data_IF_315850262612
#
_entry.id   IF_315850262612
#
_cell.length_a   1.000
_cell.length_b   1.000
_cell.length_c   1.000
_cell.angle_alpha   90.00
_cell.angle_beta   90.00
_cell.angle_gamma   90.00
#
_symmetry.space_group_name_H-M   'P 1'
#
loop_
_entity.id
_entity.type
_entity.pdbx_description
1 polymer ?
#
# COMPACT_ATOMS: atom_id res chain seq x y z
N UNK A 1 18.42 -18.23 6.86
CA UNK A 1 20.07 -17.18 6.37
C UNK A 1 19.97 -17.01 5.04
N UNK A 2 19.08 -15.29 5.22
CA UNK A 2 19.70 -14.80 4.21
C UNK A 2 19.29 -13.24 4.34
N UNK A 3 19.99 -12.52 4.90
CA UNK A 3 19.98 -10.55 5.61
C UNK A 3 20.42 -10.22 4.31
N UNK A 4 19.48 -9.87 3.27
CA UNK A 4 19.55 -9.05 2.56
C UNK A 4 20.50 -8.30 2.77
N UNK A 5 20.44 -6.90 1.71
CA UNK A 5 21.20 -5.53 2.27
C UNK A 5 20.68 -4.71 3.16
N UNK A 6 19.28 -5.12 3.50
CA UNK A 6 18.41 -4.26 4.75
C UNK A 6 19.08 -4.48 6.08
N UNK A 7 19.16 -3.55 7.31
CA UNK A 7 18.99 -4.08 8.62
C UNK A 7 18.44 -5.40 9.08
N UNK A 8 16.94 -5.25 8.43
CA UNK A 8 16.29 -6.04 9.17
C UNK A 8 15.13 -6.40 7.82
N UNK A 9 14.59 -7.72 8.65
CA UNK A 9 13.32 -7.84 7.36
C UNK A 9 12.25 -6.55 7.52
N UNK A 10 11.45 -5.66 8.23
CA UNK A 10 11.16 -4.80 8.49
C UNK A 10 11.35 -3.88 7.71
N UNK A 11 12.81 -3.09 7.68
CA UNK A 11 13.49 -2.13 7.93
C UNK A 11 12.80 -1.14 6.85
N UNK A 12 11.92 -1.18 5.82
CA UNK A 12 11.08 -0.42 5.08
C UNK A 12 9.92 0.27 6.00
N UNK A 13 9.40 -0.77 6.77
CA UNK A 13 8.43 -0.28 7.92
C UNK A 13 8.63 0.38 8.47
N UNK A 14 9.84 0.18 9.47
CA UNK A 14 10.59 0.71 10.64
C UNK A 14 11.24 2.39 10.16
N UNK A 15 11.05 2.62 8.88
CA UNK A 15 11.69 3.68 8.71
C UNK A 15 10.50 4.89 7.77
N UNK A 16 9.14 4.31 8.20
CA UNK A 16 8.04 5.14 7.15
C UNK A 16 8.00 6.06 8.24
N UNK A 17 8.12 6.85 9.22
CA UNK A 17 8.64 8.14 9.91
C UNK A 17 9.23 9.20 8.82
N UNK A 18 9.90 8.47 7.89
CA UNK A 18 10.51 9.47 6.77
C UNK A 18 9.66 9.91 5.97
N UNK A 19 8.86 9.43 5.31
CA UNK A 19 7.64 9.78 4.54
C UNK A 19 6.50 10.19 5.34
N UNK A 20 6.23 9.97 6.23
CA UNK A 20 4.46 10.35 6.71
C UNK A 20 3.94 11.30 6.42
N UNK A 21 4.94 12.34 6.30
CA UNK A 21 4.17 13.73 5.95
C UNK A 21 3.76 13.89 4.45
N UNK A 22 3.98 12.83 3.61
CA UNK A 22 3.61 12.84 2.16
C UNK A 22 2.30 12.05 2.02
N UNK A 23 1.11 12.76 1.04
CA UNK A 23 -0.57 12.28 1.31
C UNK A 23 -0.26 10.67 0.34
N UNK A 24 -0.68 10.02 1.05
CA UNK A 24 -0.73 8.34 0.41
C UNK A 24 -1.68 7.81 0.33
N UNK A 25 -1.80 7.17 -0.18
CA UNK A 25 -3.38 5.78 -0.21
C UNK A 25 -2.39 4.34 -0.97
N UNK A 26 -2.81 3.73 0.05
CA UNK A 26 -2.75 1.91 -0.44
C UNK A 26 -3.78 1.15 -0.85
N UNK A 27 -3.56 0.57 -2.09
CA UNK A 27 -4.84 -0.10 -3.24
C UNK A 27 -4.21 -1.81 -2.71
N UNK A 28 -4.84 -2.35 -1.91
CA UNK A 28 -4.61 -4.12 -1.90
C UNK A 28 -6.27 -4.69 -2.53
N UNK A 29 -5.76 -6.00 -3.15
CA UNK A 29 -6.89 -7.01 -3.40
C UNK A 29 -6.46 -8.07 -1.70
N UNK A 30 -7.97 -7.91 -1.43
CA UNK A 30 -8.15 -9.28 -0.61
C UNK A 30 -7.73 -10.32 -0.91
N UNK A 31 -7.34 -10.87 -2.28
CA UNK A 31 -7.11 -12.29 -2.34
C UNK A 31 -5.66 -12.40 -3.29
N UNK A 32 -5.03 -11.02 -2.85
CA UNK A 32 -3.37 -11.18 -3.27
C UNK A 32 -3.01 -11.83 -2.77
N UNK A 33 -2.16 -13.43 -3.41
CA UNK A 33 -1.68 -14.42 -3.24
C UNK A 33 -0.04 -13.94 -3.25
N UNK A 34 0.00 -13.21 -3.72
CA UNK A 34 1.80 -12.32 -4.25
C UNK A 34 2.33 -12.25 -3.17
N UNK A 35 1.30 -11.04 -2.91
CA UNK A 35 1.45 -9.92 -1.94
C UNK A 35 0.72 -10.19 -0.36
N UNK A 36 0.35 -11.09 0.28
CA UNK A 36 -0.88 -10.94 1.18
C UNK A 36 -1.55 -9.79 1.88
N UNK A 37 -2.62 -9.61 2.42
CA UNK A 37 -3.07 -8.28 3.06
C UNK A 37 -2.33 -7.73 4.31
N UNK A 38 -1.55 -8.37 4.65
CA UNK A 38 -0.98 -8.69 6.16
C UNK A 38 -0.12 -7.46 5.96
N UNK A 39 0.47 -7.63 4.80
CA UNK A 39 1.79 -6.31 4.23
C UNK A 39 1.16 -4.77 4.50
N UNK A 40 -0.05 -4.59 3.37
CA UNK A 40 -0.66 -3.38 3.24
C UNK A 40 -1.07 -3.10 4.60
N UNK A 41 -1.85 -4.12 5.62
CA UNK A 41 -2.46 -3.62 6.96
C UNK A 41 -1.26 -3.07 7.60
N UNK A 42 0.02 -3.71 8.05
CA UNK A 42 1.11 -3.44 8.62
C UNK A 42 1.96 -1.81 8.44
N UNK A 43 1.72 -1.89 7.26
CA UNK A 43 2.27 -0.79 6.60
C UNK A 43 1.22 0.83 7.01
N UNK A 44 -0.08 0.26 6.90
CA UNK A 44 -1.39 1.13 7.45
C UNK A 44 -0.95 1.24 8.89
N UNK A 45 -0.66 0.22 9.38
CA UNK A 45 -0.14 0.55 11.41
C UNK A 45 0.47 1.31 11.43
N UNK A 46 1.80 1.40 10.79
CA UNK A 46 3.16 2.30 10.58
C UNK A 46 2.47 3.27 9.95
N UNK A 47 2.17 4.06 9.46
CA UNK A 47 1.47 4.80 8.14
C UNK A 47 0.16 5.14 8.82
N UNK A 48 -0.20 5.81 9.57
CA UNK A 48 -1.80 6.26 9.91
C UNK A 48 -2.32 7.14 8.95
N UNK A 49 -1.55 7.91 8.44
CA UNK A 49 -1.89 8.91 7.74
C UNK A 49 -2.48 8.35 5.71
N UNK A 50 -1.93 7.12 5.84
CA UNK A 50 -2.17 6.92 4.21
C UNK A 50 -3.36 6.23 4.79
N UNK A 51 -4.24 6.59 3.69
CA UNK A 51 -5.79 5.81 3.24
C UNK A 51 -5.42 4.54 2.93
N UNK A 52 -6.08 3.50 3.56
CA UNK A 52 -6.19 1.77 3.16
C UNK A 52 -7.55 1.52 1.99
N UNK A 53 -7.37 1.13 1.31
CA UNK A 53 -8.61 0.27 0.33
C UNK A 53 -7.99 -0.83 0.39
N UNK A 54 -9.13 -1.88 0.60
CA UNK A 54 -8.96 -3.16 0.44
C UNK A 54 -9.99 -3.49 -0.49
N UNK A 55 -9.94 -4.05 -1.48
CA UNK A 55 -10.67 -4.23 -2.70
C UNK A 55 -11.12 -5.53 -2.55
N UNK A 56 -12.79 -6.23 -2.17
CA UNK A 56 -12.84 -7.24 -1.93
C UNK A 56 -13.09 -8.47 -2.81
N UNK A 57 -13.32 -8.23 -4.26
CA UNK A 57 -13.45 -8.99 -5.53
C UNK A 57 -11.70 -8.89 -6.27
N UNK A 58 -10.55 -9.03 -5.73
CA UNK A 58 -9.24 -8.99 -6.47
C UNK A 58 -8.45 -9.43 -5.75
N UNK A 59 -7.50 -9.66 -6.63
CA UNK A 59 -6.39 -10.47 -6.21
C UNK A 59 -4.99 -9.02 -6.36
N UNK A 60 -3.86 -9.73 -7.00
CA UNK A 60 -2.70 -8.75 -7.23
C UNK A 60 -2.31 -7.95 -8.06
N UNK A 61 -3.49 -8.12 -9.72
CA UNK A 61 -2.84 -6.96 -10.43
C UNK A 61 -3.81 -5.81 -10.46
N UNK A 62 -2.80 -5.03 -10.95
CA UNK A 62 -2.81 -3.42 -11.00
C UNK A 62 -4.26 -3.04 -12.17
N UNK A 63 -4.52 -4.22 -13.02
CA UNK A 63 -5.95 -3.68 -14.14
C UNK A 63 -6.74 -4.49 -13.58
N UNK A 64 -6.89 -5.20 -12.67
CA UNK A 64 -8.32 -5.97 -11.96
C UNK A 64 -9.44 -4.60 -11.64
N UNK A 65 -10.73 -4.94 -12.00
CA UNK A 65 -11.27 -3.57 -12.54
C UNK A 65 -11.46 -2.79 -10.76
N UNK A 66 -11.68 -3.73 -9.63
CA UNK A 66 -12.04 -2.73 -8.40
C UNK A 66 -10.76 -2.08 -8.43
N UNK A 67 -9.31 -2.60 -8.40
CA UNK A 67 -7.72 -2.04 -8.17
C UNK A 67 -7.44 -0.80 -9.18
N UNK A 68 -8.16 -0.99 -10.16
CA UNK A 68 -8.15 -0.14 -11.32
C UNK A 68 -8.70 1.07 -11.13
N UNK A 69 -10.28 0.59 -10.71
CA UNK A 69 -11.14 1.78 -10.46
C UNK A 69 -10.53 2.70 -8.87
N UNK A 70 -9.60 2.16 -8.21
CA UNK A 70 -9.62 2.71 -6.95
C UNK A 70 -8.51 4.11 -7.07
N UNK A 71 -7.15 3.13 -8.12
CA UNK A 71 -5.79 3.83 -8.28
C UNK A 71 -6.65 5.29 -9.40
N UNK A 72 -7.14 5.16 -10.25
CA UNK A 72 -7.93 5.86 -11.02
C UNK A 72 -8.40 7.43 -10.50
N UNK A 73 -9.47 7.00 -9.70
CA UNK A 73 -10.25 7.72 -8.74
C UNK A 73 -8.75 8.33 -7.83
N UNK A 74 -7.93 7.70 -7.36
CA UNK A 74 -7.16 8.02 -6.27
C UNK A 74 -6.00 9.03 -7.10
N UNK A 75 -5.90 9.16 -8.21
CA UNK A 75 -4.65 9.50 -9.39
C UNK A 75 -5.48 11.08 -9.57
N UNK A 76 -6.72 10.81 -9.70
CA UNK A 76 -7.29 12.28 -10.09
C UNK A 76 -7.68 12.98 -9.04
N UNK A 77 -7.93 12.49 -7.74
CA UNK A 77 -7.83 13.32 -6.78
C UNK A 77 -6.56 14.00 -5.64
N UNK A 78 -5.66 13.14 -6.50
CA UNK A 78 -4.08 14.13 -6.29
C UNK A 78 -3.24 14.65 -7.15
N UNK A 79 -4.52 14.27 -8.25
CA UNK A 79 -3.81 15.58 -9.16
C UNK A 79 -4.75 17.02 -9.01
N UNK A 80 -5.43 17.25 -7.78
CA UNK A 80 -5.85 18.23 -7.59
C UNK A 80 -5.34 18.83 -5.75
N UNK A 81 -4.32 18.17 -5.63
CA UNK A 81 -3.79 18.24 -4.75
C UNK A 81 -2.84 19.66 -4.63
N UNK A 82 -2.91 20.37 -3.61
CA UNK A 82 -2.37 21.95 -3.66
C UNK A 82 -0.89 22.25 -4.24
#
# INVERSE_FOLDING_TARGET
CERGFLPSDNHLIEQVDRIRHIPAAIVQGRYDVVCPTVSAWELHRAWPEAELFIVPDAGHSATEPGIRSALVGLTDRFADLP
#
